data_IF_438387049496
#
_entry.id   IF_438387049496
#
_cell.length_a   1.000
_cell.length_b   1.000
_cell.length_c   1.000
_cell.angle_alpha   90.00
_cell.angle_beta   90.00
_cell.angle_gamma   90.00
#
_symmetry.space_group_name_H-M   'P 1'
#
loop_
_entity.id
_entity.type
_entity.pdbx_description
1 polymer ?
#
# COMPACT_ATOMS: atom_id res chain seq x y z
N UNK A 1 9.67 -9.75 -40.25
CA UNK A 1 9.14 -10.58 -38.54
C UNK A 1 8.17 -10.31 -37.93
N UNK A 2 7.03 -11.09 -37.61
CA UNK A 2 6.07 -10.69 -36.46
C UNK A 2 7.01 -10.12 -35.27
N UNK A 3 6.01 -9.39 -34.42
CA UNK A 3 7.23 -9.27 -32.93
C UNK A 3 6.64 -10.44 -32.12
N UNK A 4 7.07 -10.95 -31.01
CA UNK A 4 6.64 -11.90 -30.32
C UNK A 4 7.37 -11.40 -29.31
N UNK A 5 6.47 -11.17 -28.11
CA UNK A 5 7.46 -11.04 -27.29
C UNK A 5 7.63 -12.03 -26.04
N UNK A 6 8.97 -12.41 -25.63
CA UNK A 6 9.60 -13.13 -24.96
C UNK A 6 9.21 -12.92 -23.39
N UNK A 7 9.79 -11.78 -22.86
CA UNK A 7 9.39 -11.61 -21.50
C UNK A 7 8.97 -9.60 -21.41
N UNK A 8 8.09 -9.39 -20.91
CA UNK A 8 7.08 -10.35 -19.39
C UNK A 8 6.50 -11.73 -20.37
N UNK A 9 6.56 -12.69 -19.51
CA UNK A 9 5.03 -14.16 -19.41
C UNK A 9 4.43 -14.15 -18.39
N UNK A 10 3.60 -15.30 -18.54
CA UNK A 10 2.41 -15.24 -17.46
C UNK A 10 2.84 -15.59 -16.37
N UNK A 11 3.87 -15.87 -15.32
CA UNK A 11 4.84 -16.18 -14.60
C UNK A 11 5.56 -14.74 -13.68
N UNK A 12 5.93 -14.17 -14.99
CA UNK A 12 6.65 -12.82 -14.31
C UNK A 12 6.10 -12.12 -13.19
N UNK A 13 6.47 -11.61 -12.10
CA UNK A 13 6.49 -10.62 -11.15
C UNK A 13 7.39 -9.47 -11.10
N UNK A 14 6.86 -8.64 -10.99
CA UNK A 14 7.89 -7.39 -11.97
C UNK A 14 7.81 -6.76 -10.28
N UNK A 15 8.67 -6.13 -9.17
CA UNK A 15 8.90 -5.52 -8.44
C UNK A 15 9.13 -3.38 -8.72
N UNK A 16 8.18 -2.67 -8.25
CA UNK A 16 8.26 -1.17 -8.61
C UNK A 16 9.55 -0.95 -8.22
N UNK A 17 10.06 0.07 -9.02
CA UNK A 17 11.45 0.94 -8.81
C UNK A 17 12.83 -0.50 -9.30
N UNK A 18 12.55 -1.30 -9.37
CA UNK A 18 13.53 -2.66 -9.53
C UNK A 18 13.75 -2.60 -11.31
N UNK A 19 14.73 -2.09 -11.91
CA UNK A 19 14.57 -2.82 -13.44
C UNK A 19 14.90 -4.04 -13.60
N UNK A 20 13.89 -4.43 -15.22
CA UNK A 20 14.07 -5.74 -15.88
C UNK A 20 14.12 -5.37 -16.85
N UNK A 21 14.18 -6.12 -17.80
CA UNK A 21 14.70 -6.17 -19.14
C UNK A 21 13.36 -6.98 -20.11
N UNK A 22 12.55 -5.74 -21.17
CA UNK A 22 11.66 -6.49 -21.70
C UNK A 22 12.61 -6.40 -22.93
N UNK A 23 11.95 -8.06 -23.23
CA UNK A 23 12.23 -8.68 -24.41
C UNK A 23 11.29 -9.30 -25.65
N UNK A 24 11.76 -9.14 -26.69
CA UNK A 24 10.59 -9.77 -28.25
C UNK A 24 12.21 -10.09 -28.94
N UNK A 25 11.07 -10.82 -29.79
CA UNK A 25 11.60 -11.46 -31.01
C UNK A 25 11.60 -10.61 -32.16
N UNK A 26 11.51 -10.61 -33.67
CA UNK A 26 11.25 -9.87 -34.90
C UNK A 26 12.11 -8.94 -34.72
N UNK A 27 12.73 -8.57 -36.21
CA UNK A 27 13.61 -7.10 -36.85
C UNK A 27 12.70 -5.85 -37.04
N UNK A 28 12.47 -5.20 -36.12
CA UNK A 28 12.41 -4.18 -35.66
C UNK A 28 12.96 -2.64 -36.38
N UNK A 29 12.32 -1.55 -37.02
CA UNK A 29 12.92 -0.65 -36.81
C UNK A 29 13.01 0.73 -36.15
N UNK A 30 11.29 0.62 -35.76
CA UNK A 30 10.89 1.95 -34.79
C UNK A 30 10.26 1.10 -33.94
N UNK A 31 10.68 1.50 -32.86
CA UNK A 31 9.96 0.37 -31.36
C UNK A 31 9.41 1.44 -30.78
N UNK A 32 7.68 1.63 -30.41
CA UNK A 32 6.98 1.65 -29.23
C UNK A 32 7.24 0.50 -28.27
N UNK A 33 7.13 0.99 -26.90
CA UNK A 33 6.72 -0.24 -25.89
C UNK A 33 5.56 0.78 -24.70
N UNK A 34 4.26 0.04 -24.42
CA UNK A 34 3.55 0.75 -23.71
C UNK A 34 2.95 0.03 -23.02
N UNK A 35 2.51 0.12 -21.84
CA UNK A 35 2.16 -0.32 -20.21
C UNK A 35 0.57 -0.32 -20.69
N UNK A 36 0.11 -1.70 -20.62
CA UNK A 36 -1.39 -1.49 -20.57
C UNK A 36 -1.64 -2.46 -19.35
N UNK A 37 -3.22 -1.54 -18.68
CA UNK A 37 -3.46 -2.65 -17.31
C UNK A 37 -4.67 -3.24 -17.43
N UNK A 38 -5.50 -4.25 -17.54
CA UNK A 38 -7.08 -4.72 -17.99
C UNK A 38 -7.08 -4.27 -19.21
N UNK A 39 -6.32 -4.20 -20.17
CA UNK A 39 -7.03 -4.00 -21.24
C UNK A 39 -6.90 -1.92 -21.32
N UNK A 40 -6.68 -1.37 -20.23
CA UNK A 40 -6.69 -0.01 -20.25
C UNK A 40 -5.22 0.68 -20.56
N UNK A 41 -5.11 1.13 -20.96
CA UNK A 41 -3.43 2.20 -21.68
C UNK A 41 -3.45 2.94 -19.92
N UNK A 42 -1.91 2.57 -19.82
CA UNK A 42 -1.48 3.31 -18.81
C UNK A 42 -0.51 4.34 -18.42
N UNK A 43 0.48 3.77 -19.33
CA UNK A 43 1.60 5.00 -19.75
C UNK A 43 2.87 4.51 -20.78
N UNK A 44 3.52 5.36 -21.91
CA UNK A 44 4.31 5.26 -22.64
C UNK A 44 5.81 4.62 -21.70
N UNK A 45 6.24 3.82 -21.90
CA UNK A 45 7.21 2.65 -21.43
C UNK A 45 8.62 3.57 -22.42
N UNK A 46 8.70 3.53 -23.97
CA UNK A 46 9.65 3.95 -24.35
C UNK A 46 9.08 4.64 -26.09
N UNK A 47 9.30 5.31 -26.78
CA UNK A 47 8.23 5.75 -28.16
C UNK A 47 9.50 5.92 -29.40
N UNK A 48 9.22 5.76 -30.32
CA UNK A 48 10.05 6.44 -31.05
C UNK A 48 11.76 6.41 -31.35
N UNK A 49 11.78 5.16 -30.56
CA UNK A 49 13.77 4.63 -30.62
C UNK A 49 14.07 3.47 -31.50
N UNK A 50 15.25 3.65 -32.20
CA UNK A 50 15.29 2.67 -32.63
C UNK A 50 16.75 1.39 -32.48
N UNK A 51 15.71 0.44 -32.75
CA UNK A 51 16.78 -0.95 -31.96
C UNK A 51 16.54 -1.72 -33.18
N UNK A 52 17.69 -2.41 -33.22
CA UNK A 52 17.67 -4.05 -34.31
C UNK A 52 16.77 -4.93 -33.22
N UNK A 53 17.72 -6.12 -33.11
CA UNK A 53 16.79 -7.03 -32.00
C UNK A 53 16.85 -6.47 -30.46
N UNK A 54 15.56 -6.21 -29.76
CA UNK A 54 14.55 -7.26 -29.03
C UNK A 54 14.56 -7.30 -27.41
N UNK A 55 15.43 -5.73 -26.70
CA UNK A 55 15.49 -5.73 -25.53
C UNK A 55 15.67 -4.25 -25.19
N UNK A 56 14.88 -3.75 -24.33
CA UNK A 56 14.33 -2.62 -23.71
C UNK A 56 14.92 -2.96 -21.75
N UNK A 57 15.61 -1.97 -21.23
CA UNK A 57 15.60 -2.23 -19.74
C UNK A 57 13.85 -1.12 -19.67
N UNK A 58 13.41 -1.82 -18.11
CA UNK A 58 12.75 -0.97 -17.63
C UNK A 58 12.23 -1.26 -16.70
N UNK A 59 12.41 0.01 -15.71
CA UNK A 59 12.28 0.14 -14.04
C UNK A 59 10.39 0.65 -13.97
N UNK A 60 9.94 -0.74 -14.08
CA UNK A 60 8.57 0.10 -13.22
C UNK A 60 8.13 1.39 -12.16
N UNK A 61 7.43 2.07 -12.89
CA UNK A 61 7.51 3.04 -11.79
C UNK A 61 6.85 3.05 -9.89
N UNK A 62 7.36 3.73 -9.37
CA UNK A 62 6.78 3.40 -8.26
C UNK A 62 5.03 4.23 -7.68
N UNK A 63 4.79 4.67 -8.57
CA UNK A 63 3.46 5.34 -8.32
C UNK A 63 2.51 4.14 -9.40
N UNK A 64 2.91 3.13 -9.93
CA UNK A 64 2.24 2.10 -10.25
C UNK A 64 1.47 1.73 -9.15
N UNK A 65 -0.11 0.89 -9.39
CA UNK A 65 -0.90 0.54 -8.24
C UNK A 65 -0.82 -1.37 -8.97
N UNK A 66 -0.53 -1.64 -7.26
CA UNK A 66 -0.55 -3.49 -7.53
C UNK A 66 -1.36 -4.26 -8.11
N UNK A 67 -1.01 -5.04 -9.41
CA UNK A 67 -1.74 -5.69 -9.86
C UNK A 67 -0.67 -6.72 -10.87
N UNK A 68 -1.79 -7.74 -11.43
CA UNK A 68 -1.92 -9.50 -12.10
C UNK A 68 -2.18 -9.43 -13.18
N UNK A 69 -2.75 -7.65 -13.96
CA UNK A 69 -3.56 -7.77 -15.07
C UNK A 69 -2.81 -6.52 -16.07
N UNK A 70 -1.21 -6.89 -15.98
CA UNK A 70 -0.36 -5.83 -17.01
C UNK A 70 0.02 -6.37 -18.24
N UNK A 71 -0.28 -6.04 -19.01
CA UNK A 71 0.75 -6.06 -20.31
C UNK A 71 1.94 -5.06 -21.01
N UNK A 72 2.71 -5.82 -21.55
CA UNK A 72 3.65 -5.00 -22.49
C UNK A 72 2.85 -5.40 -23.53
N UNK A 73 3.08 -3.99 -24.49
CA UNK A 73 2.65 -3.94 -26.06
C UNK A 73 4.09 -2.89 -26.52
N UNK A 74 4.20 -4.44 -27.48
CA UNK A 74 5.02 -3.27 -28.73
C UNK A 74 4.80 -3.70 -29.65
N UNK A 75 5.25 -2.48 -30.52
CA UNK A 75 5.02 -1.84 -31.86
C UNK A 75 6.15 -1.75 -32.50
N UNK A 76 6.40 -1.80 -34.04
CA UNK A 76 6.66 -1.49 -35.23
C UNK A 76 5.92 -0.62 -36.03
N UNK A 77 6.07 -0.17 -37.59
CA UNK A 77 4.73 0.37 -38.33
C UNK A 77 4.06 -0.78 -38.52
N UNK A 78 4.27 -2.03 -39.17
CA UNK A 78 3.90 -2.62 -39.26
C UNK A 78 3.22 -4.14 -38.55
N UNK A 79 3.81 -4.05 -37.25
CA UNK A 79 3.34 -5.25 -36.24
C UNK A 79 3.42 -4.92 -35.13
N UNK A 80 2.60 -5.51 -34.24
CA UNK A 80 2.47 -5.58 -33.10
C UNK A 80 2.49 -6.76 -32.33
N UNK A 81 3.03 -6.91 -30.50
CA UNK A 81 2.17 -8.16 -29.76
C UNK A 81 2.65 -7.38 -28.34
N UNK A 82 1.19 -8.39 -27.86
CA UNK A 82 0.86 -7.81 -26.24
C UNK A 82 1.76 -8.88 -25.72
N UNK A 83 2.46 -9.04 -24.19
CA UNK A 83 2.66 -10.17 -23.61
C UNK A 83 1.47 -11.01 -22.72
N UNK A 84 2.07 -11.94 -22.40
CA UNK A 84 1.02 -12.51 -21.54
C UNK A 84 0.68 -11.30 -20.36
N UNK A 85 -0.17 -11.74 -19.40
CA UNK A 85 -0.16 -11.12 -18.51
C UNK A 85 0.53 -10.98 -17.20
N UNK A 86 1.15 -10.15 -16.88
CA UNK A 86 2.56 -10.12 -15.48
C UNK A 86 2.24 -9.55 -14.18
N UNK A 87 2.56 -9.80 -13.16
CA UNK A 87 2.37 -9.01 -12.21
C UNK A 87 3.31 -8.14 -11.97
N UNK A 88 3.24 -6.61 -11.38
CA UNK A 88 3.55 -5.94 -10.86
C UNK A 88 3.41 -5.38 -9.59
N UNK A 89 4.01 -5.39 -8.58
CA UNK A 89 4.05 -5.09 -6.85
C UNK A 89 4.98 -4.32 -6.46
N UNK A 90 4.70 -3.70 -5.00
CA UNK A 90 5.92 -3.42 -4.24
C UNK A 90 6.23 -4.38 -3.65
N UNK A 91 6.99 -4.12 -2.20
CA UNK A 91 7.54 -5.23 -1.68
C UNK A 91 6.37 -5.40 -0.56
N UNK A 92 6.64 -6.74 0.04
CA UNK A 92 6.31 -6.89 1.23
C UNK A 92 7.20 -6.82 2.03
N UNK A 93 6.98 -6.33 3.83
CA UNK A 93 7.68 -6.23 4.52
C UNK A 93 7.44 -6.83 5.59
N UNK A 94 8.25 -7.40 5.92
CA UNK A 94 8.13 -7.66 7.62
C UNK A 94 9.12 -7.41 8.65
N UNK A 95 8.78 -6.15 9.93
CA UNK A 95 10.31 -5.76 10.56
C UNK A 95 9.81 -6.61 12.08
N UNK A 96 10.89 -7.21 12.63
CA UNK A 96 10.42 -7.45 14.33
C UNK A 96 11.91 -6.77 14.88
N UNK A 97 11.14 -5.60 15.77
CA UNK A 97 11.73 -4.75 17.20
C UNK A 97 11.50 -5.34 18.78
N UNK A 98 12.05 -5.15 19.31
CA UNK A 98 11.68 -5.27 20.87
C UNK A 98 11.34 -4.19 21.31
N UNK A 99 11.93 -3.20 20.86
CA UNK A 99 11.29 -1.51 20.87
C UNK A 99 11.59 -0.79 19.69
N UNK A 100 10.43 -0.51 18.73
CA UNK A 100 10.78 0.37 17.73
C UNK A 100 9.89 1.96 18.13
N UNK A 101 10.77 3.48 17.86
CA UNK A 101 10.58 4.34 17.32
C UNK A 101 10.84 4.98 15.96
N UNK A 102 9.89 4.44 14.99
CA UNK A 102 9.76 5.05 14.07
C UNK A 102 10.00 6.63 13.92
N UNK A 103 10.92 7.28 14.18
CA UNK A 103 11.07 8.82 13.85
C UNK A 103 11.21 9.35 12.04
N UNK A 104 11.86 8.36 11.70
CA UNK A 104 12.76 8.93 10.74
C UNK A 104 12.09 7.51 9.16
N UNK A 105 10.98 8.26 8.58
CA UNK A 105 10.86 7.77 7.30
C UNK A 105 11.17 6.75 6.81
N UNK A 106 10.03 5.57 6.77
CA UNK A 106 9.96 4.57 5.60
C UNK A 106 9.86 4.67 4.48
N UNK A 107 10.76 4.83 3.73
CA UNK A 107 10.22 5.93 2.59
C UNK A 107 10.49 5.22 1.22
N UNK A 108 9.04 4.31 1.22
CA UNK A 108 9.04 3.41 0.33
C UNK A 108 7.34 3.05 0.34
N UNK A 109 6.91 3.09 -1.23
CA UNK A 109 5.45 2.75 -1.17
C UNK A 109 5.53 0.86 -1.29
N UNK A 110 4.92 0.34 -0.43
CA UNK A 110 5.21 -1.42 0.22
C UNK A 110 3.11 -1.10 -0.16
N UNK A 111 2.70 -2.43 -0.71
CA UNK A 111 1.08 -2.70 -1.00
C UNK A 111 1.36 -3.39 0.57
N UNK A 112 1.75 -4.22 1.51
CA UNK A 112 1.59 -4.74 2.96
C UNK A 112 3.15 -4.36 3.52
N UNK A 113 2.55 -3.90 4.45
CA UNK A 113 3.14 -4.00 6.03
C UNK A 113 2.92 -4.69 6.95
N UNK A 114 3.52 -6.12 7.58
CA UNK A 114 3.37 -5.77 9.07
C UNK A 114 4.66 -5.64 9.82
N UNK A 115 4.22 -5.33 11.04
CA UNK A 115 5.12 -4.86 12.23
C UNK A 115 4.74 -5.60 13.64
N UNK A 116 5.84 -6.32 13.97
CA UNK A 116 5.69 -7.43 15.21
C UNK A 116 6.57 -6.51 16.18
N UNK A 117 6.24 -6.33 17.40
CA UNK A 117 7.05 -5.55 18.63
C UNK A 117 6.44 -5.53 20.17
N UNK A 118 6.89 -5.52 20.97
CA UNK A 118 6.45 -5.29 22.44
C UNK A 118 6.43 -4.24 22.84
N UNK A 119 6.70 -3.21 22.22
CA UNK A 119 6.63 -1.68 22.35
C UNK A 119 6.81 -0.93 21.32
N UNK A 120 6.09 -0.46 20.47
CA UNK A 120 5.98 0.24 19.53
C UNK A 120 5.31 1.61 19.70
N UNK A 121 6.14 3.05 19.19
CA UNK A 121 5.96 4.55 19.44
C UNK A 121 5.62 4.67 17.84
N UNK A 122 4.52 5.63 17.36
CA UNK A 122 4.68 5.84 16.55
C UNK A 122 4.60 7.27 16.53
N UNK A 123 5.85 8.24 16.40
CA UNK A 123 5.28 9.93 16.71
C UNK A 123 5.37 10.90 15.75
N UNK A 124 5.78 10.06 14.61
CA UNK A 124 6.00 11.09 13.11
C UNK A 124 5.28 10.54 12.05
N UNK A 125 5.26 11.20 11.15
CA UNK A 125 4.85 11.17 10.11
C UNK A 125 5.57 9.75 9.14
N UNK A 126 4.81 8.56 8.77
CA UNK A 126 5.29 7.57 7.91
C UNK A 126 5.26 7.80 6.81
N UNK A 127 6.08 8.55 5.98
CA UNK A 127 5.81 9.20 4.27
C UNK A 127 5.76 7.48 3.53
N UNK A 128 5.63 6.45 4.25
CA UNK A 128 4.87 5.10 3.43
C UNK A 128 3.31 5.22 2.54
N UNK A 129 3.12 5.77 1.59
CA UNK A 129 1.54 5.34 1.28
C UNK A 129 1.57 3.53 1.11
N UNK A 130 1.04 2.92 2.14
CA UNK A 130 0.74 1.49 2.52
C UNK A 130 -0.45 1.09 2.35
N UNK A 131 -0.93 0.56 1.43
CA UNK A 131 -2.26 0.16 1.08
C UNK A 131 -2.83 -1.06 2.12
N UNK A 132 -1.87 -2.06 3.10
CA UNK A 132 -2.75 -2.64 3.89
C UNK A 132 -1.22 -2.24 5.20
N UNK A 133 -1.87 -2.16 6.23
CA UNK A 133 -0.90 -1.87 7.03
C UNK A 133 -1.39 -3.18 8.56
N UNK A 134 -0.32 -3.93 9.12
CA UNK A 134 -0.85 -5.08 10.17
C UNK A 134 0.44 -4.14 11.25
N UNK A 135 -0.25 -4.10 12.33
CA UNK A 135 0.77 -3.95 13.45
C UNK A 135 0.33 -5.12 14.53
N UNK A 136 1.09 -5.88 15.52
CA UNK A 136 0.75 -6.68 16.35
C UNK A 136 1.92 -6.17 17.33
N UNK A 137 1.40 -6.01 18.43
CA UNK A 137 2.29 -5.17 19.81
C UNK A 137 1.62 -5.48 21.16
N UNK A 138 2.62 -5.56 22.20
CA UNK A 138 1.37 -5.45 23.41
C UNK A 138 1.15 -3.77 24.14
N UNK A 139 2.21 -2.80 23.83
CA UNK A 139 2.12 -1.80 24.06
C UNK A 139 1.90 -0.84 22.44
N UNK A 140 1.25 -0.38 22.34
CA UNK A 140 1.05 0.78 20.67
C UNK A 140 0.74 2.14 21.62
N UNK A 141 1.84 3.54 21.11
CA UNK A 141 1.15 4.61 20.79
C UNK A 141 1.47 5.24 19.61
N UNK A 142 0.42 5.59 19.41
CA UNK A 142 0.55 6.81 18.33
C UNK A 142 -0.34 8.17 18.79
N UNK A 143 0.83 8.85 18.34
CA UNK A 143 1.02 10.44 18.97
C UNK A 143 0.73 11.43 18.00
N UNK A 144 0.54 11.21 16.67
CA UNK A 144 0.59 12.24 15.89
C UNK A 144 -0.54 11.91 14.34
N UNK A 145 -0.09 13.15 13.83
CA UNK A 145 -1.00 12.71 11.95
C UNK A 145 0.17 11.50 11.23
N UNK A 146 -0.14 10.22 11.12
CA UNK A 146 0.05 9.34 10.90
C UNK A 146 -0.35 9.28 9.25
N UNK A 147 -0.20 10.50 8.51
CA UNK A 147 -0.31 10.79 7.16
C UNK A 147 0.67 10.88 6.47
N UNK A 148 0.34 9.28 5.80
CA UNK A 148 0.62 8.98 4.73
C UNK A 148 -0.61 7.96 4.62
N UNK A 149 -1.74 8.30 3.32
CA UNK A 149 -2.90 7.37 2.98
C UNK A 149 -2.88 5.86 2.90
N UNK A 150 -3.31 5.12 4.96
CA UNK A 150 -3.28 3.82 4.69
C UNK A 150 -4.46 3.83 4.09
N UNK A 151 -4.75 2.71 3.40
CA UNK A 151 -6.49 2.62 3.00
C UNK A 151 -6.61 1.20 3.52
N UNK A 152 -5.68 0.46 4.15
CA UNK A 152 -6.53 -0.46 5.42
C UNK A 152 -5.60 -0.79 6.38
N UNK A 153 -6.12 -0.21 7.32
CA UNK A 153 -5.46 -0.63 9.08
C UNK A 153 -6.00 -1.73 10.11
N UNK A 154 -5.19 -2.86 9.97
CA UNK A 154 -5.04 -3.85 11.29
C UNK A 154 -4.51 -3.48 12.09
N UNK A 155 -4.73 -3.15 13.50
CA UNK A 155 -3.71 -3.69 15.33
C UNK A 155 -4.55 -4.13 15.94
N UNK A 156 -3.49 -5.12 16.53
CA UNK A 156 -3.81 -6.06 17.54
C UNK A 156 -2.89 -5.90 18.49
N UNK A 157 -3.23 -5.26 19.71
CA UNK A 157 -2.42 -5.21 21.23
C UNK A 157 -2.98 -4.98 22.33
N UNK A 158 -2.15 -5.13 23.37
CA UNK A 158 -3.16 -5.23 24.49
C UNK A 158 -3.17 -3.61 25.07
N UNK A 159 -2.63 -2.83 24.87
CA UNK A 159 -2.66 -1.56 25.42
C UNK A 159 -2.36 -0.77 23.87
N UNK A 160 -3.37 -0.08 23.87
CA UNK A 160 -3.27 0.92 22.87
C UNK A 160 -3.90 2.59 23.10
N UNK A 161 -2.54 3.24 22.96
CA UNK A 161 -3.03 5.19 23.26
C UNK A 161 -3.38 5.55 21.81
N UNK A 162 -4.33 6.43 21.64
CA UNK A 162 -4.37 7.26 20.31
C UNK A 162 -4.56 8.42 21.11
N UNK A 163 -3.72 9.42 20.74
CA UNK A 163 -3.38 11.06 20.94
C UNK A 163 -4.36 11.94 20.35
N UNK A 164 -4.30 11.33 18.62
CA UNK A 164 -4.97 12.58 17.55
C UNK A 164 -5.74 12.12 17.11
N UNK A 165 -6.52 12.03 15.71
CA UNK A 165 -7.82 12.55 14.88
C UNK A 165 -6.92 11.16 14.16
N UNK A 166 -6.16 10.49 14.26
CA UNK A 166 -5.89 8.93 13.26
C UNK A 166 -6.75 8.63 12.82
N UNK A 167 -7.90 8.40 13.72
CA UNK A 167 -9.52 7.43 13.06
C UNK A 167 -9.85 8.63 11.59
N UNK A 168 -9.98 9.54 11.67
CA UNK A 168 -10.36 10.37 10.51
C UNK A 168 -9.46 10.34 9.33
N UNK A 169 -8.61 9.57 9.11
CA UNK A 169 -7.48 9.72 7.79
C UNK A 169 -7.60 8.02 7.24
N UNK A 170 -7.89 6.77 7.59
CA UNK A 170 -7.77 5.86 7.53
C UNK A 170 -9.59 5.23 6.49
N UNK A 171 -8.67 4.96 5.62
CA UNK A 171 -10.11 4.25 4.62
C UNK A 171 -11.12 3.19 5.19
N UNK A 172 -10.43 2.38 5.74
CA UNK A 172 -10.99 0.83 6.32
C UNK A 172 -9.97 0.59 7.50
N UNK A 173 -10.74 0.53 8.81
CA UNK A 173 -10.14 0.14 10.04
C UNK A 173 -10.52 -1.01 10.50
N UNK A 174 -9.40 -2.26 11.34
CA UNK A 174 -9.90 -3.13 11.85
C UNK A 174 -9.12 -2.64 13.51
N UNK A 175 -9.50 -2.56 14.78
CA UNK A 175 -8.98 -2.47 15.72
C UNK A 175 -9.44 -3.25 16.75
N UNK A 176 -8.29 -4.11 17.51
CA UNK A 176 -8.52 -5.10 18.70
C UNK A 176 -7.45 -4.80 19.49
N UNK A 177 -8.03 -4.04 20.57
CA UNK A 177 -7.19 -4.31 21.80
C UNK A 177 -8.17 -4.49 23.29
N UNK A 178 -7.16 -4.97 24.66
CA UNK A 178 -7.76 -5.38 25.88
C UNK A 178 -8.06 -3.85 25.80
N UNK A 179 -6.93 -2.98 26.16
CA UNK A 179 -7.15 -1.53 26.98
C UNK A 179 -6.87 -0.11 25.95
N UNK A 180 -8.04 0.39 25.33
CA UNK A 180 -7.78 1.59 24.70
C UNK A 180 -8.01 2.60 25.76
N UNK A 181 -6.91 3.72 25.31
CA UNK A 181 -6.89 5.00 26.08
C UNK A 181 -6.96 5.83 25.08
N UNK A 182 -7.83 6.99 25.00
CA UNK A 182 -8.26 8.06 24.02
C UNK A 182 -7.83 9.08 24.77
N UNK A 183 -6.71 10.21 24.02
CA UNK A 183 -6.39 11.23 24.63
C UNK A 183 -6.85 12.44 24.64
N UNK A 184 -7.24 12.63 22.82
CA UNK A 184 -8.29 14.07 22.46
C UNK A 184 -9.35 13.54 21.83
N UNK A 185 -10.01 14.52 21.13
CA UNK A 185 -11.55 14.31 20.90
C UNK A 185 -11.39 13.45 19.31
N UNK A 186 -12.62 12.52 19.25
CA UNK A 186 -12.52 11.58 18.10
C UNK A 186 -13.40 12.22 16.95
N UNK A 187 -12.74 12.68 15.91
CA UNK A 187 -13.45 13.12 14.66
C UNK A 187 -13.83 11.60 13.40
N UNK A 188 -14.68 10.77 14.24
CA UNK A 188 -15.46 9.83 13.54
C UNK A 188 -16.20 9.92 12.55
N UNK A 189 -15.06 10.28 10.90
CA UNK A 189 -15.73 10.51 9.82
C UNK A 189 -16.06 9.61 9.03
N UNK A 190 -17.41 8.87 9.09
CA UNK A 190 -17.98 7.23 8.89
C UNK A 190 -17.03 6.93 7.56
N UNK A 191 -16.68 5.59 7.42
CA UNK A 191 -16.00 4.88 6.65
C UNK A 191 -15.94 3.49 7.57
N UNK A 192 -15.56 2.54 6.82
CA UNK A 192 -15.44 0.53 7.53
C UNK A 192 -14.83 0.93 8.07
N UNK A 193 -15.02 1.26 9.51
CA UNK A 193 -14.50 1.15 11.18
C UNK A 193 -14.59 -0.03 11.89
N UNK A 194 -14.00 -0.64 12.82
CA UNK A 194 -14.50 -1.70 14.02
C UNK A 194 -13.42 -1.61 14.78
N UNK A 195 -13.93 -1.22 16.02
CA UNK A 195 -13.34 -0.91 17.35
C UNK A 195 -13.88 -2.14 18.49
N UNK A 196 -12.73 -2.78 19.12
CA UNK A 196 -13.23 -3.69 20.06
C UNK A 196 -12.04 -3.46 21.22
N UNK A 197 -12.52 -3.02 22.03
CA UNK A 197 -11.61 -3.16 23.72
C UNK A 197 -12.49 -3.91 24.75
N UNK A 198 -11.76 -4.21 25.36
CA UNK A 198 -12.29 -4.47 26.89
C UNK A 198 -12.38 -3.15 27.90
N UNK A 199 -11.25 -2.50 27.83
CA UNK A 199 -11.27 -1.35 28.69
C UNK A 199 -10.65 -0.32 27.50
N UNK A 200 -11.82 0.82 27.92
CA UNK A 200 -11.87 2.41 27.42
C UNK A 200 -11.43 3.56 28.55
N UNK A 201 -10.68 4.21 28.60
CA UNK A 201 -9.97 4.99 28.74
C UNK A 201 -10.02 6.51 28.39
N UNK A 202 -10.61 7.33 28.98
CA UNK A 202 -10.87 8.92 27.92
C UNK A 202 -10.47 10.03 29.28
N UNK A 203 -8.74 10.70 28.81
CA UNK A 203 -8.34 11.57 29.19
C UNK A 203 -8.49 13.28 29.45
N UNK A 204 -9.65 13.06 28.13
CA UNK A 204 -10.21 14.55 27.87
C UNK A 204 -11.79 14.35 27.40
N UNK A 205 -12.81 14.73 27.74
CA UNK A 205 -14.04 15.17 27.16
C UNK A 205 -14.22 14.74 25.44
N UNK A 206 -14.72 14.07 25.43
CA UNK A 206 -14.99 13.61 23.75
C UNK A 206 -15.95 14.35 23.34
N UNK A 207 -16.21 14.90 22.40
CA UNK A 207 -17.14 14.96 21.32
C UNK A 207 -17.79 13.53 20.08
N UNK A 208 -18.32 13.04 20.72
CA UNK A 208 -18.89 11.87 19.56
C UNK A 208 -19.93 12.49 18.61
N UNK A 209 -19.62 12.53 17.58
CA UNK A 209 -20.33 13.05 16.74
C UNK A 209 -20.84 11.38 15.39
N UNK A 210 -21.75 10.70 16.02
CA UNK A 210 -22.10 9.99 15.50
C UNK A 210 -22.95 10.18 14.45
N UNK A 211 -22.85 10.35 12.59
CA UNK A 211 -23.53 10.40 11.82
C UNK A 211 -24.19 8.96 11.43
N UNK A 212 -25.51 9.06 10.63
CA UNK A 212 -26.19 7.45 10.57
C UNK A 212 -25.37 6.77 9.37
N UNK A 213 -24.84 5.92 9.00
CA UNK A 213 -24.92 4.66 7.93
C UNK A 213 -23.96 3.49 8.24
N UNK A 214 -23.64 3.65 9.57
CA UNK A 214 -22.73 2.24 10.08
C UNK A 214 -22.04 1.90 11.40
N UNK A 215 -22.54 0.65 11.90
CA UNK A 215 -22.24 -0.10 13.27
C UNK A 215 -20.94 0.46 14.04
N UNK A 216 -20.54 1.43 14.49
CA UNK A 216 -19.86 1.55 15.75
C UNK A 216 -20.41 0.83 16.95
N UNK A 217 -20.15 -0.24 17.38
CA UNK A 217 -20.34 -0.99 18.72
C UNK A 217 -19.34 -0.43 19.62
N UNK A 218 -19.26 0.38 20.85
CA UNK A 218 -18.32 0.51 21.78
C UNK A 218 -18.75 -0.54 22.95
N UNK A 219 -18.17 -1.76 23.26
CA UNK A 219 -18.55 -2.40 24.47
C UNK A 219 -18.27 -2.07 25.20
N UNK A 220 -18.39 -0.64 25.89
CA UNK A 220 -17.51 -0.24 27.56
C UNK A 220 -18.29 -0.67 28.23
N UNK A 221 -18.41 -1.17 29.39
CA UNK A 221 -18.45 -2.00 30.53
C UNK A 221 -18.20 -0.87 31.46
N UNK A 222 -18.97 0.87 31.90
CA UNK A 222 -18.26 1.26 32.73
C UNK A 222 -18.34 0.98 33.99
N UNK A 223 -17.17 1.00 34.75
CA UNK A 223 -16.80 1.39 36.31
C UNK A 223 -15.67 2.20 36.75
#
# INVERSE_FOLDING_TARGET
>A
MAIVITNPISTSEWKKGTEYTITWTGDVTIVNILLYKNSAFVENIAIGFTQGVGSYPWTPGVGLVSGIDYQIYVEDDNTFDYSDNFKIYSAFVVQLNDSLGLGDSISEQTDYLKLLSDNLTLSDSIVAKVDYLKLLTDNLTLSDDIIAKVDYLKLLSDNLTLSDDIIAKVDYLKLLTDNLTLSDSLVAKIGYKTILSDNLTLSDSINVTVTRGGNAVFFGHNF
#
